data_IF_118638883503
#
_entry.id   IF_118638883503
#
_cell.length_a   1.000
_cell.length_b   1.000
_cell.length_c   1.000
_cell.angle_alpha   90.00
_cell.angle_beta   90.00
_cell.angle_gamma   90.00
#
_symmetry.space_group_name_H-M   'P 1'
#
loop_
_entity.id
_entity.type
_entity.pdbx_description
1 polymer ?
#
# COMPACT_ATOMS: atom_id res chain seq x y z
N UNK A 1 10.97 2.57 -21.52
CA UNK A 1 10.28 2.95 -22.60
C UNK A 1 9.42 1.38 -23.08
N UNK A 2 9.80 0.21 -22.77
CA UNK A 2 9.34 -0.99 -22.94
C UNK A 2 7.78 -1.20 -22.20
N UNK A 3 8.18 -0.70 -21.06
CA UNK A 3 6.41 -1.17 -20.31
C UNK A 3 5.53 -0.14 -20.21
N UNK A 4 5.81 1.58 -20.93
CA UNK A 4 4.94 1.84 -21.56
C UNK A 4 4.34 1.65 -22.47
N UNK A 5 4.91 1.41 -23.38
CA UNK A 5 4.43 0.74 -24.67
C UNK A 5 3.49 -0.75 -24.16
N UNK A 6 4.24 -1.08 -23.40
CA UNK A 6 2.98 -2.43 -23.39
C UNK A 6 1.96 -2.15 -22.48
N UNK A 7 2.13 -0.93 -21.64
CA UNK A 7 0.54 -0.60 -21.17
C UNK A 7 -0.01 0.09 -22.44
N UNK A 8 0.01 0.96 -22.54
CA UNK A 8 -0.46 1.97 -24.18
C UNK A 8 -0.56 1.16 -24.84
N UNK A 9 0.14 -0.44 -25.57
CA UNK A 9 -0.48 -1.08 -26.60
C UNK A 9 -2.09 -1.66 -25.38
N UNK A 10 -2.01 -2.14 -24.12
CA UNK A 10 -3.41 -2.99 -23.06
C UNK A 10 -4.01 -2.03 -23.53
N UNK A 11 -3.83 -0.75 -23.10
CA UNK A 11 -5.16 0.34 -23.39
C UNK A 11 -5.64 0.33 -24.45
N UNK A 12 -5.05 0.71 -25.64
CA UNK A 12 -5.58 0.55 -26.93
C UNK A 12 -6.44 -1.25 -27.05
N UNK A 13 -5.79 -2.08 -27.11
CA UNK A 13 -6.73 -3.01 -27.22
C UNK A 13 -7.73 -3.50 -26.04
N UNK A 14 -7.94 -2.79 -25.28
CA UNK A 14 -9.23 -2.72 -24.13
C UNK A 14 -10.12 -1.42 -24.81
N UNK A 15 -9.97 -0.63 -25.62
CA UNK A 15 -10.34 0.37 -26.30
C UNK A 15 -10.98 -0.29 -27.31
N UNK A 16 -10.12 -0.98 -27.99
CA UNK A 16 -10.30 -1.80 -29.16
C UNK A 16 -12.07 -2.97 -28.65
N UNK A 17 -11.78 -3.71 -27.71
CA UNK A 17 -12.51 -4.51 -27.25
C UNK A 17 -14.32 -3.63 -27.01
N UNK A 18 -14.14 -2.56 -26.13
CA UNK A 18 -15.26 -1.82 -25.71
C UNK A 18 -15.96 -1.45 -27.03
N UNK A 19 -15.29 -0.76 -28.23
CA UNK A 19 -16.12 -0.62 -29.79
C UNK A 19 -16.67 -2.04 -29.99
N UNK A 20 -16.08 -3.66 -29.63
CA UNK A 20 -16.54 -4.61 -30.55
C UNK A 20 -17.44 -5.65 -29.39
N UNK A 21 -17.46 -5.59 -28.26
CA UNK A 21 -18.13 -6.26 -27.15
C UNK A 21 -18.55 -5.76 -25.83
N UNK A 22 -19.44 -4.81 -26.11
CA UNK A 22 -19.74 -4.04 -24.66
C UNK A 22 -20.03 -4.86 -23.49
N UNK A 23 -20.45 -5.73 -23.41
CA UNK A 23 -20.58 -6.71 -22.26
C UNK A 23 -19.54 -7.31 -21.39
N UNK A 24 -18.61 -8.08 -22.48
CA UNK A 24 -17.61 -8.33 -22.36
C UNK A 24 -16.25 -8.06 -22.13
N UNK A 25 -16.31 -6.18 -22.78
CA UNK A 25 -15.55 -5.40 -22.34
C UNK A 25 -15.23 -4.84 -20.48
N UNK A 26 -16.43 -5.00 -20.11
CA UNK A 26 -16.21 -4.45 -18.17
C UNK A 26 -15.77 -5.83 -17.59
N UNK A 27 -15.71 -7.11 -18.15
CA UNK A 27 -15.05 -8.11 -17.12
C UNK A 27 -13.80 -8.18 -17.94
N UNK A 28 -13.52 -8.05 -18.84
CA UNK A 28 -11.94 -7.76 -19.79
C UNK A 28 -11.42 -6.60 -19.13
N UNK A 29 -11.75 -5.23 -19.18
CA UNK A 29 -11.09 -3.94 -18.58
C UNK A 29 -11.20 -4.27 -16.87
N UNK A 30 -11.78 -5.02 -16.10
CA UNK A 30 -11.05 -5.74 -14.52
C UNK A 30 -9.99 -6.53 -14.57
N UNK A 31 -10.03 -7.93 -15.39
CA UNK A 31 -8.93 -8.42 -15.59
C UNK A 31 -7.79 -7.33 -16.13
N UNK A 32 -7.59 -6.81 -17.39
CA UNK A 32 -6.60 -6.02 -17.91
C UNK A 32 -6.14 -5.17 -17.03
N UNK A 33 -6.98 -4.34 -15.96
CA UNK A 33 -6.44 -3.52 -15.00
C UNK A 33 -5.82 -4.20 -13.65
N UNK A 34 -6.24 -5.19 -13.28
CA UNK A 34 -5.47 -6.29 -12.07
C UNK A 34 -3.72 -6.91 -13.10
N UNK A 35 -3.86 -7.32 -14.60
CA UNK A 35 -2.62 -7.69 -14.76
C UNK A 35 -1.63 -5.96 -15.15
N UNK A 36 -2.07 -5.42 -15.26
CA UNK A 36 -1.17 -3.96 -15.74
C UNK A 36 -1.03 -3.79 -14.20
N UNK A 37 -2.14 -3.52 -13.24
CA UNK A 37 -1.11 -3.14 -12.09
C UNK A 37 -0.48 -3.94 -11.58
N UNK A 38 -0.84 -5.14 -11.19
CA UNK A 38 0.64 -6.32 -11.09
C UNK A 38 2.22 -6.15 -11.83
N UNK A 39 1.84 -5.61 -12.68
CA UNK A 39 2.75 -5.66 -13.74
C UNK A 39 3.57 -4.38 -12.97
N UNK A 40 3.07 -3.46 -13.50
CA UNK A 40 4.03 -2.29 -12.75
C UNK A 40 4.05 -2.10 -11.32
N UNK A 41 3.05 -3.15 -10.39
CA UNK A 41 3.88 -2.81 -9.28
C UNK A 41 5.24 -4.30 -9.04
N UNK A 42 5.14 -5.03 -9.64
CA UNK A 42 6.26 -5.48 -9.69
C UNK A 42 7.37 -5.48 -9.73
N UNK A 43 7.06 -4.49 -11.14
CA UNK A 43 8.31 -4.07 -12.42
C UNK A 43 9.07 -2.39 -11.69
N UNK A 44 8.29 -1.76 -11.15
CA UNK A 44 8.63 -0.46 -10.99
C UNK A 44 8.35 -0.07 -9.35
N UNK A 45 7.12 -0.53 -9.01
CA UNK A 45 6.80 -0.21 -6.89
C UNK A 45 7.74 -0.63 -6.42
N UNK A 46 7.58 -2.49 -6.56
CA UNK A 46 8.39 -3.51 -5.91
C UNK A 46 9.88 -3.24 -5.57
N UNK A 47 10.83 -2.69 -7.01
CA UNK A 47 12.06 -2.14 -6.89
C UNK A 47 12.63 -1.22 -5.99
N UNK A 48 11.47 -0.12 -6.47
CA UNK A 48 11.52 0.90 -5.63
C UNK A 48 11.45 1.14 -4.25
N UNK A 49 10.58 0.43 -3.67
CA UNK A 49 9.96 0.24 -2.48
C UNK A 49 11.44 -0.81 -1.54
N UNK A 50 12.26 -1.63 -1.99
CA UNK A 50 13.38 -2.40 -1.62
C UNK A 50 14.07 -1.30 -1.66
N UNK A 51 14.58 -0.51 -2.84
CA UNK A 51 16.06 0.36 -3.03
C UNK A 51 15.64 1.57 -2.00
N UNK A 52 14.03 2.07 -1.35
CA UNK A 52 14.52 3.44 -0.41
C UNK A 52 14.54 2.74 1.01
N UNK A 53 13.65 0.98 1.54
CA UNK A 53 14.09 0.54 2.16
C UNK A 53 15.38 0.26 2.09
N UNK A 54 16.53 0.15 1.55
CA UNK A 54 17.71 -0.33 1.61
C UNK A 54 18.73 0.76 1.49
N UNK A 55 18.04 2.10 1.15
CA UNK A 55 18.85 3.79 1.42
C UNK A 55 18.54 4.01 3.05
N UNK A 56 17.14 3.84 3.27
CA UNK A 56 16.89 4.21 4.37
C UNK A 56 17.36 3.45 5.45
N UNK A 57 18.23 1.95 5.71
CA UNK A 57 18.91 0.90 6.08
C UNK A 57 19.41 1.71 7.39
N UNK A 58 20.09 2.98 7.39
CA UNK A 58 20.40 3.36 8.38
C UNK A 58 19.42 4.25 9.73
N UNK A 59 18.75 4.41 8.74
CA UNK A 59 17.80 4.88 10.10
C UNK A 59 16.83 3.76 10.47
N UNK A 60 17.07 3.71 11.95
CA UNK A 60 16.26 2.59 12.97
C UNK A 60 14.53 2.99 12.54
N UNK A 61 13.77 1.68 12.78
CA UNK A 61 12.25 1.70 12.47
C UNK A 61 12.09 2.30 11.37
N UNK A 62 13.07 2.38 9.76
CA UNK A 62 12.53 2.64 8.50
C UNK A 62 11.32 2.04 7.85
N UNK A 63 11.76 0.53 8.11
CA UNK A 63 11.03 -0.18 7.81
C UNK A 63 9.14 0.11 7.88
N UNK A 64 9.30 -0.03 10.07
CA UNK A 64 8.18 0.04 10.45
C UNK A 64 7.36 1.79 10.36
N UNK A 65 8.52 2.57 10.20
CA UNK A 65 7.67 3.98 9.36
C UNK A 65 7.33 3.90 8.11
N UNK A 66 7.70 2.95 6.99
CA UNK A 66 7.44 3.00 5.43
C UNK A 66 6.27 2.03 5.49
N UNK A 67 6.13 0.63 6.50
CA UNK A 67 5.06 -0.09 6.07
C UNK A 67 3.67 0.36 7.03
N UNK A 68 3.80 1.64 8.45
CA UNK A 68 2.86 2.29 8.64
C UNK A 68 2.90 3.41 8.12
N UNK A 69 3.10 3.90 7.23
CA UNK A 69 2.50 5.04 6.32
C UNK A 69 1.79 4.20 4.76
N UNK A 70 2.50 3.39 4.08
CA UNK A 70 1.68 2.64 3.43
C UNK A 70 0.50 2.07 3.86
N UNK A 71 0.22 1.79 5.21
CA UNK A 71 -0.81 1.02 5.18
C UNK A 71 -2.24 2.29 5.76
N UNK A 72 -1.36 3.29 5.83
CA UNK A 72 -2.27 4.42 6.74
C UNK A 72 -2.84 4.84 5.02
N UNK A 73 -1.94 4.93 4.08
CA UNK A 73 -2.48 5.55 2.76
C UNK A 73 -3.33 4.81 2.23
N UNK A 74 -3.33 3.33 2.30
CA UNK A 74 -3.77 2.15 1.68
C UNK A 74 -5.41 2.56 2.49
N UNK A 75 -5.01 2.49 3.80
CA UNK A 75 -6.64 2.46 4.78
C UNK A 75 -7.72 4.02 4.15
N UNK A 76 -6.88 4.55 3.99
CA UNK A 76 -7.51 6.17 3.64
C UNK A 76 -7.93 5.89 2.05
N UNK A 77 -7.23 5.49 1.59
CA UNK A 77 -7.55 5.18 -0.27
C UNK A 77 -9.31 4.39 0.10
N UNK A 78 -9.21 3.33 0.86
CA UNK A 78 -10.01 2.10 0.70
C UNK A 78 -11.30 2.81 1.85
N UNK A 79 -11.42 3.27 2.53
CA UNK A 79 -11.91 4.51 3.26
C UNK A 79 -12.72 5.36 2.21
N UNK A 80 -12.23 6.20 1.58
CA UNK A 80 -12.67 7.15 0.38
C UNK A 80 -13.67 6.14 -0.71
N UNK A 81 -12.90 4.84 -1.02
CA UNK A 81 -13.81 4.74 -1.71
C UNK A 81 -15.37 3.75 -1.56
N UNK A 82 -15.05 3.49 -0.50
CA UNK A 82 -16.38 3.32 0.09
C UNK A 82 -17.20 3.79 0.81
N UNK A 83 -16.82 5.78 1.12
CA UNK A 83 -17.61 6.70 1.28
C UNK A 83 -18.19 6.63 -0.12
N UNK A 84 -17.66 7.05 -1.72
CA UNK A 84 -18.33 7.24 -2.33
C UNK A 84 -19.00 6.33 -2.84
N UNK A 85 -19.06 5.12 -2.44
CA UNK A 85 -20.33 4.13 -2.42
C UNK A 85 -21.42 4.09 -1.31
N UNK A 86 -21.59 5.11 -0.86
CA UNK A 86 -22.40 5.67 0.67
C UNK A 86 -22.62 4.77 1.33
N UNK A 87 -21.47 3.97 1.96
CA UNK A 87 -21.05 3.46 2.93
C UNK A 87 -20.04 4.15 3.86
N UNK A 88 -20.51 5.38 4.26
CA UNK A 88 -19.77 5.97 4.99
C UNK A 88 -19.65 5.55 6.45
N UNK A 89 -20.35 5.41 7.16
CA UNK A 89 -20.29 5.16 8.80
C UNK A 89 -18.85 3.29 8.51
N UNK A 90 -18.94 2.74 7.80
CA UNK A 90 -18.26 1.39 7.18
C UNK A 90 -16.81 2.02 6.76
N UNK A 91 -16.84 3.09 6.11
CA UNK A 91 -15.16 3.84 5.76
C UNK A 91 -14.57 4.26 6.70
N UNK A 92 -15.19 4.79 7.73
CA UNK A 92 -14.71 5.82 9.30
C UNK A 92 -14.20 4.70 10.03
N UNK A 93 -15.13 3.67 10.57
CA UNK A 93 -14.73 1.79 10.95
C UNK A 93 -13.29 1.78 10.54
N UNK A 94 -13.35 1.14 9.22
CA UNK A 94 -12.01 0.61 8.86
C UNK A 94 -10.87 1.66 8.60
N UNK A 95 -10.84 2.77 8.31
CA UNK A 95 -10.07 3.99 8.64
C UNK A 95 -9.77 4.20 10.25
N UNK A 96 -10.62 3.92 10.99
CA UNK A 96 -10.00 3.91 12.63
C UNK A 96 -9.31 2.59 13.33
N UNK A 97 -9.67 1.63 12.72
CA UNK A 97 -9.07 0.48 12.85
C UNK A 97 -7.56 0.29 12.14
N UNK A 98 -7.75 0.68 11.08
CA UNK A 98 -6.09 1.34 10.17
C UNK A 98 -5.25 2.05 11.34
N UNK A 99 -5.61 2.94 11.89
CA UNK A 99 -5.21 3.85 12.97
C UNK A 99 -4.72 3.17 13.93
N UNK A 100 -5.43 2.36 14.65
CA UNK A 100 -5.32 1.13 15.83
C UNK A 100 -4.29 0.42 15.86
N UNK A 101 -4.55 -0.18 14.65
CA UNK A 101 -3.33 -1.13 14.11
C UNK A 101 -1.78 -0.75 14.36
N UNK A 102 -1.61 0.67 13.54
CA UNK A 102 -0.66 1.16 13.72
C UNK A 102 0.02 1.75 14.96
N UNK A 103 -1.02 1.91 15.70
CA UNK A 103 -0.99 2.60 17.04
C UNK A 103 -0.33 1.59 18.25
N UNK A 104 -0.88 0.37 17.96
CA UNK A 104 -0.64 -1.34 18.38
C UNK A 104 0.52 -1.37 18.18
N UNK A 105 1.30 -1.32 17.06
CA UNK A 105 2.03 -1.59 16.02
C UNK A 105 3.28 -1.06 17.12
N UNK A 106 3.07 0.51 16.87
CA UNK A 106 3.82 1.25 17.74
C UNK A 106 4.89 1.50 18.97
N UNK A 107 3.25 1.24 19.65
CA UNK A 107 3.17 0.83 21.51
C UNK A 107 4.19 -0.69 21.15
N UNK A 108 3.78 -1.26 20.61
CA UNK A 108 4.72 -2.93 20.94
C UNK A 108 6.87 -2.49 20.85
N UNK A 109 6.67 -1.76 19.77
CA UNK A 109 8.11 -1.25 19.29
C UNK A 109 8.92 -0.58 20.70
N UNK A 110 7.87 0.82 21.21
CA UNK A 110 7.52 1.74 22.19
C UNK A 110 8.51 0.67 23.57
N UNK A 111 7.90 0.12 24.39
CA UNK A 111 7.90 -0.51 25.38
C UNK A 111 9.11 -1.77 25.19
N UNK A 112 9.64 -2.18 24.03
CA UNK A 112 10.56 -3.08 23.85
C UNK A 112 11.55 -1.85 23.96
N UNK A 113 11.67 -0.28 23.32
CA UNK A 113 12.66 0.07 23.53
C UNK A 113 12.77 0.33 25.54
N UNK A 114 11.68 0.96 25.84
CA UNK A 114 11.72 1.30 27.22
C UNK A 114 12.39 0.43 28.45
N UNK A 115 12.28 -1.22 27.46
CA UNK A 115 12.66 -2.30 28.99
C UNK A 115 14.14 -2.26 28.56
N UNK A 116 14.87 -1.98 27.24
CA UNK A 116 16.12 -1.39 26.90
C UNK A 116 16.87 -0.48 27.53
N UNK A 117 16.25 0.62 27.70
CA UNK A 117 16.46 1.39 28.23
C UNK A 117 16.69 1.44 29.97
N UNK A 118 15.88 0.38 30.28
CA UNK A 118 15.50 0.15 31.95
C UNK A 118 16.65 -0.81 32.34
N UNK A 119 16.97 -1.63 31.41
CA UNK A 119 18.08 -2.52 31.52
C UNK A 119 19.28 -1.61 31.78
N UNK A 120 19.92 -0.85 30.55
CA UNK A 120 20.79 0.26 30.83
C UNK A 120 21.36 0.52 31.94
N UNK A 121 20.02 1.07 32.61
CA UNK A 121 20.20 2.19 33.69
C UNK A 121 20.20 1.11 34.79
N UNK A 122 19.25 -0.25 34.99
CA UNK A 122 20.19 -1.06 36.21
C UNK A 122 21.52 -1.59 36.34
N UNK A 123 22.07 -1.30 34.82
CA UNK A 123 23.44 -1.75 34.74
C UNK A 123 24.42 -0.65 35.24
N UNK A 124 24.36 0.43 35.64
CA UNK A 124 24.84 2.21 35.54
C UNK A 124 24.63 1.95 37.33
N UNK A 125 23.90 1.33 37.43
CA UNK A 125 23.57 1.72 39.00
C UNK A 125 24.20 0.66 40.36
#
# INVERSE_FOLDING_TARGET
MEIVLVAVVMLLLLLLIKEVIQPLHALISVMFSFLLFSMLFSTLLLPFVKQLLETLAFLPYAKAILMSASLFYVGQWVSLLLVEHNYKVLGNIVFSAVKLVIIMYWLKEFLAVLQEVSSILQRLN
#
